data_IF_314868909110
#
_entry.id   IF_314868909110
#
_cell.length_a   1.000
_cell.length_b   1.000
_cell.length_c   1.000
_cell.angle_alpha   90.00
_cell.angle_beta   90.00
_cell.angle_gamma   90.00
#
_symmetry.space_group_name_H-M   'P 1'
#
loop_
_entity.id
_entity.type
_entity.pdbx_description
1 polymer ?
#
# COMPACT_ATOMS: atom_id res chain seq x y z
N UNK A 1 -65.88 16.04 -43.41
CA UNK A 1 -64.87 14.85 -42.68
C UNK A 1 -63.47 14.72 -43.04
N UNK A 2 -63.02 14.70 -43.69
CA UNK A 2 -61.25 14.71 -44.26
C UNK A 2 -60.64 15.59 -43.50
N UNK A 3 -60.76 16.81 -43.17
CA UNK A 3 -59.51 17.52 -42.50
C UNK A 3 -59.13 17.01 -41.21
N UNK A 4 -60.40 16.34 -40.38
CA UNK A 4 -60.28 16.12 -38.62
C UNK A 4 -58.90 14.64 -39.18
N UNK A 5 -58.89 13.62 -40.21
CA UNK A 5 -58.30 12.01 -40.40
C UNK A 5 -57.09 12.61 -40.55
N UNK A 6 -56.51 14.28 -41.08
CA UNK A 6 -55.34 14.26 -41.61
C UNK A 6 -54.60 14.92 -40.56
N UNK A 7 -54.89 15.69 -39.80
CA UNK A 7 -54.83 16.39 -38.74
C UNK A 7 -54.28 15.20 -37.42
N UNK A 8 -54.91 14.25 -37.44
CA UNK A 8 -54.81 13.30 -36.39
C UNK A 8 -53.77 12.38 -37.03
N UNK A 9 -53.00 11.78 -38.12
CA UNK A 9 -52.13 11.18 -38.67
C UNK A 9 -50.84 12.05 -38.87
N UNK A 10 -50.76 13.38 -38.97
CA UNK A 10 -49.71 14.22 -38.32
C UNK A 10 -49.06 14.01 -36.98
N UNK A 11 -50.66 14.13 -36.04
CA UNK A 11 -50.10 14.00 -34.58
C UNK A 11 -49.48 12.82 -34.29
N UNK A 12 -50.08 11.59 -34.82
CA UNK A 12 -49.59 10.45 -34.48
C UNK A 12 -47.82 10.23 -35.18
N UNK A 13 -47.54 10.91 -35.95
CA UNK A 13 -46.30 10.64 -37.05
C UNK A 13 -45.34 11.61 -36.05
N UNK A 14 -45.92 12.41 -35.54
CA UNK A 14 -45.06 13.92 -34.86
C UNK A 14 -44.34 12.89 -32.93
N UNK A 15 -45.88 11.98 -32.79
CA UNK A 15 -45.17 11.51 -31.68
C UNK A 15 -44.73 10.31 -31.59
N UNK A 16 -44.76 9.41 -32.69
CA UNK A 16 -43.52 8.57 -33.21
C UNK A 16 -42.13 8.95 -33.35
N UNK A 17 -42.15 9.83 -33.75
CA UNK A 17 -41.17 10.76 -34.29
C UNK A 17 -40.18 11.08 -32.73
N UNK A 18 -40.87 11.86 -31.91
CA UNK A 18 -40.53 12.05 -31.00
C UNK A 18 -40.21 11.19 -29.64
N UNK A 19 -41.18 10.37 -29.61
CA UNK A 19 -40.77 8.97 -29.18
C UNK A 19 -38.89 8.19 -29.49
N UNK A 20 -38.90 8.05 -30.61
CA UNK A 20 -37.75 7.55 -31.32
C UNK A 20 -36.24 8.59 -31.02
N UNK A 21 -36.56 9.69 -30.61
CA UNK A 21 -35.50 10.93 -30.42
C UNK A 21 -35.38 10.21 -29.18
N UNK A 22 -36.50 10.43 -28.44
CA UNK A 22 -36.06 10.24 -27.01
C UNK A 22 -35.25 8.58 -26.29
N UNK A 23 -35.88 8.14 -26.89
CA UNK A 23 -35.28 6.51 -27.03
C UNK A 23 -33.61 6.30 -27.70
N UNK A 24 -33.40 7.02 -28.59
CA UNK A 24 -31.76 6.91 -29.30
C UNK A 24 -31.48 8.14 -27.90
N UNK A 25 -31.64 8.91 -27.52
CA UNK A 25 -31.08 9.71 -26.74
C UNK A 25 -30.80 9.39 -25.16
N UNK A 26 -31.42 8.13 -24.95
CA UNK A 26 -31.77 7.17 -23.26
C UNK A 26 -30.51 6.15 -23.96
N UNK A 27 -30.57 5.68 -24.74
CA UNK A 27 -29.58 4.58 -25.15
C UNK A 27 -28.13 5.37 -25.52
N UNK A 28 -27.91 6.55 -26.05
CA UNK A 28 -26.20 6.79 -26.16
C UNK A 28 -26.24 7.42 -24.69
N UNK A 29 -26.81 7.35 -23.82
CA UNK A 29 -26.20 7.96 -22.45
C UNK A 29 -26.49 7.05 -21.42
N UNK A 30 -26.69 5.76 -22.18
CA UNK A 30 -26.43 4.58 -21.31
C UNK A 30 -24.85 3.68 -21.84
N UNK A 31 -24.84 4.18 -23.25
CA UNK A 31 -23.21 3.65 -23.60
C UNK A 31 -22.65 4.48 -23.02
N UNK A 32 -22.33 5.85 -22.92
CA UNK A 32 -21.25 7.10 -22.21
C UNK A 32 -21.31 6.20 -20.54
N UNK A 33 -22.13 5.75 -19.89
CA UNK A 33 -22.38 5.44 -18.70
C UNK A 33 -21.52 4.11 -18.27
N UNK A 34 -21.31 3.43 -19.38
CA UNK A 34 -21.50 1.90 -19.06
C UNK A 34 -19.26 2.12 -19.77
N UNK A 35 -19.47 3.31 -20.51
CA UNK A 35 -17.74 3.27 -21.08
C UNK A 35 -17.08 3.58 -20.31
N UNK A 36 -17.77 4.50 -19.22
CA UNK A 36 -17.00 4.75 -17.85
C UNK A 36 -17.11 4.11 -17.09
N UNK A 37 -17.84 3.59 -16.84
CA UNK A 37 -17.48 2.00 -15.75
C UNK A 37 -16.39 1.13 -16.00
N UNK A 38 -15.91 0.88 -17.61
CA UNK A 38 -14.72 -0.15 -17.76
C UNK A 38 -13.62 0.53 -17.83
N UNK A 39 -13.26 2.11 -17.12
CA UNK A 39 -11.98 2.53 -17.20
C UNK A 39 -11.44 1.51 -16.65
N UNK A 40 -10.15 0.62 -17.49
CA UNK A 40 -9.30 -0.23 -16.78
C UNK A 40 -8.50 -0.02 -16.38
N UNK A 41 -9.22 -0.60 -14.86
CA UNK A 41 -8.10 -0.14 -13.25
C UNK A 41 -6.96 -0.50 -14.11
N UNK A 42 -6.10 0.33 -14.48
CA UNK A 42 -4.55 -0.07 -15.33
C UNK A 42 -3.24 -0.18 -13.91
N UNK A 43 -2.89 -1.02 -13.72
CA UNK A 43 -1.57 -0.78 -13.05
C UNK A 43 -0.84 0.50 -13.48
N UNK A 44 0.35 1.00 -12.59
CA UNK A 44 0.63 2.66 -12.97
C UNK A 44 2.11 2.75 -11.83
N UNK A 45 2.73 3.13 -12.46
CA UNK A 45 4.37 3.50 -11.44
C UNK A 45 4.22 4.64 -11.95
N UNK A 46 5.09 5.61 -10.52
CA UNK A 46 5.40 7.08 -10.42
C UNK A 46 7.05 6.66 -10.37
N UNK A 47 7.44 7.49 -11.54
CA UNK A 47 8.82 6.89 -11.29
C UNK A 47 9.63 8.45 -10.73
N UNK A 48 10.80 8.24 -10.49
CA UNK A 48 11.46 9.13 -9.28
C UNK A 48 11.77 10.56 -10.37
N UNK A 49 11.36 10.44 -11.48
CA UNK A 49 11.11 11.67 -12.43
C UNK A 49 10.06 12.91 -12.04
N UNK A 50 8.87 12.36 -10.93
CA UNK A 50 7.40 12.36 -11.43
C UNK A 50 6.79 11.70 -12.59
N UNK A 51 7.12 11.54 -13.30
CA UNK A 51 6.22 11.02 -14.39
C UNK A 51 5.70 9.37 -14.11
N UNK A 52 4.01 9.62 -14.48
CA UNK A 52 3.15 8.45 -14.28
C UNK A 52 3.48 7.52 -15.65
N UNK A 53 3.91 5.89 -15.62
CA UNK A 53 4.13 5.37 -16.85
C UNK A 53 2.31 4.60 -16.15
N UNK A 54 1.66 3.89 -17.23
CA UNK A 54 0.54 3.01 -17.38
C UNK A 54 0.82 2.16 -18.22
N UNK A 55 -0.05 1.03 -17.21
CA UNK A 55 0.29 -0.76 -17.99
C UNK A 55 0.03 -1.78 -16.87
N UNK A 56 0.84 -2.98 -16.88
CA UNK A 56 0.48 -4.10 -16.17
C UNK A 56 1.85 -3.91 -15.76
N UNK A 57 2.09 -4.39 -14.00
CA UNK A 57 2.88 -5.45 -13.28
C UNK A 57 3.08 -6.09 -13.12
N UNK A 58 3.96 -7.18 -13.76
CA UNK A 58 3.99 -8.87 -13.81
C UNK A 58 4.55 -9.44 -12.74
N UNK A 59 5.44 -8.93 -11.91
CA UNK A 59 6.50 -8.81 -10.90
C UNK A 59 6.91 -7.52 -10.19
N UNK A 60 6.87 -7.95 -8.72
CA UNK A 60 7.51 -7.49 -7.89
C UNK A 60 8.39 -8.17 -6.66
N UNK A 61 9.69 -8.37 -6.92
CA UNK A 61 10.65 -8.79 -6.27
C UNK A 61 11.48 -7.74 -5.49
N UNK A 62 12.32 -7.96 -4.32
CA UNK A 62 13.43 -7.08 -3.67
C UNK A 62 14.10 -5.89 -4.58
N UNK A 63 14.69 -6.53 -5.49
CA UNK A 63 15.66 -5.33 -5.93
C UNK A 63 14.43 -5.33 -7.66
N UNK A 64 13.57 -5.92 -8.29
CA UNK A 64 13.02 -5.78 -9.69
C UNK A 64 11.88 -5.47 -9.82
N UNK A 65 11.35 -4.65 -10.68
CA UNK A 65 9.60 -4.85 -11.11
C UNK A 65 10.03 -4.69 -12.41
N UNK A 66 8.94 -5.75 -12.60
CA UNK A 66 8.55 -5.87 -13.98
C UNK A 66 7.16 -5.02 -14.91
N UNK A 67 7.17 -4.08 -15.82
CA UNK A 67 6.04 -3.86 -16.21
C UNK A 67 6.26 -3.76 -17.59
N UNK A 68 4.69 -4.36 -18.34
CA UNK A 68 4.53 -3.85 -19.34
C UNK A 68 3.95 -2.40 -20.08
N UNK A 69 4.19 -2.04 -20.54
CA UNK A 69 3.26 -0.66 -20.86
C UNK A 69 2.09 -0.82 -21.93
N UNK A 70 1.46 -0.17 -22.51
CA UNK A 70 0.59 -0.20 -23.35
C UNK A 70 0.95 -0.68 -24.46
N UNK A 71 2.00 0.02 -24.92
CA UNK A 71 2.31 -0.19 -26.17
C UNK A 71 3.39 -2.09 -26.17
N UNK A 72 2.95 -2.54 -25.25
CA UNK A 72 3.64 -4.46 -25.01
C UNK A 72 4.86 -4.30 -24.72
N UNK A 73 5.73 -2.87 -24.71
CA UNK A 73 7.07 -3.02 -24.13
C UNK A 73 7.42 -3.89 -22.70
N UNK A 74 8.32 -4.53 -22.90
CA UNK A 74 8.48 -4.75 -21.02
C UNK A 74 9.66 -4.12 -21.18
N UNK A 75 9.70 -3.82 -19.59
CA UNK A 75 10.50 -2.57 -18.95
C UNK A 75 10.71 -3.52 -17.50
N UNK A 76 12.08 -3.16 -17.16
CA UNK A 76 12.02 -3.85 -15.47
C UNK A 76 12.83 -2.50 -14.98
N UNK A 77 12.11 -1.85 -13.80
CA UNK A 77 12.57 -1.12 -13.53
C UNK A 77 13.77 -1.46 -11.80
N UNK A 78 14.45 -0.85 -11.45
CA UNK A 78 15.43 -1.21 -9.93
C UNK A 78 14.63 0.21 -9.02
N UNK A 79 14.56 -0.19 -7.59
CA UNK A 79 13.98 0.69 -7.00
C UNK A 79 14.09 1.92 -6.49
N UNK A 80 15.64 2.50 -7.08
CA UNK A 80 16.41 3.66 -7.60
C UNK A 80 15.29 4.41 -8.66
N UNK A 81 14.57 4.00 -9.48
CA UNK A 81 13.73 4.48 -10.85
C UNK A 81 12.62 4.42 -10.11
N UNK A 82 11.94 4.43 -9.42
CA UNK A 82 10.74 4.03 -9.22
C UNK A 82 9.83 4.33 -7.80
N UNK A 83 9.27 5.48 -7.88
CA UNK A 83 9.04 6.37 -6.29
C UNK A 83 7.90 5.74 -5.98
N UNK A 84 6.66 5.03 -6.59
CA UNK A 84 5.81 4.31 -6.34
C UNK A 84 5.25 3.18 -7.21
N UNK A 85 4.68 2.10 -7.30
CA UNK A 85 4.35 1.48 -7.78
C UNK A 85 2.42 0.71 -7.40
N UNK A 86 1.86 1.05 -8.46
CA UNK A 86 0.73 0.95 -7.52
C UNK A 86 -0.26 -0.23 -8.83
N UNK A 87 -0.02 -1.60 -8.11
CA UNK A 87 -0.24 -2.91 -8.46
C UNK A 87 -2.22 -3.30 -7.93
N UNK A 88 -2.78 -2.51 -9.15
CA UNK A 88 -4.40 -2.49 -9.17
C UNK A 88 -4.85 -3.98 -9.15
N UNK A 89 -4.31 -4.79 -10.00
CA UNK A 89 -4.98 -6.25 -9.95
C UNK A 89 -4.32 -6.81 -8.92
N UNK A 90 -3.77 -6.71 -7.82
CA UNK A 90 -3.92 -6.79 -6.63
C UNK A 90 -3.94 -6.54 -5.37
N UNK A 91 -4.71 -4.81 -5.76
CA UNK A 91 -4.45 -4.10 -4.46
C UNK A 91 -3.51 -3.69 -3.96
N UNK A 92 -2.11 -3.74 -4.66
CA UNK A 92 -0.74 -3.74 -3.45
C UNK A 92 -0.05 -2.43 -4.05
N UNK A 93 0.17 -1.86 -3.04
CA UNK A 93 1.35 -0.67 -3.36
C UNK A 93 2.32 -0.98 -3.11
N UNK A 94 3.79 -0.23 -4.07
CA UNK A 94 4.97 -0.80 -3.45
C UNK A 94 5.84 0.88 -3.54
N UNK A 95 7.03 0.36 -3.03
CA UNK A 95 7.83 1.94 -2.73
C UNK A 95 8.98 1.07 -2.40
N UNK A 96 10.53 1.96 -2.90
CA UNK A 96 11.35 1.78 -2.56
C UNK A 96 11.50 2.21 -0.82
N UNK A 97 12.47 1.10 0.22
CA UNK A 97 12.70 1.55 1.36
C UNK A 97 14.41 1.00 1.39
N UNK A 98 14.87 0.82 2.66
CA UNK A 98 16.12 0.66 3.21
C UNK A 98 16.12 0.02 4.21
N UNK A 99 14.67 -0.64 4.45
CA UNK A 99 14.90 -1.16 6.07
C UNK A 99 14.81 -2.73 6.20
N UNK A 100 15.45 -3.19 4.92
CA UNK A 100 15.46 -4.43 4.65
C UNK A 100 17.26 -4.73 4.98
N UNK A 101 18.42 -3.42 4.82
CA UNK A 101 19.64 -3.10 4.52
C UNK A 101 20.38 -2.29 5.24
N UNK A 102 19.44 -1.54 5.69
CA UNK A 102 19.91 -0.11 6.31
C UNK A 102 19.29 -0.34 8.10
N UNK A 103 18.94 -0.72 8.70
CA UNK A 103 18.77 -1.01 10.14
C UNK A 103 19.65 -1.13 11.00
N UNK A 104 19.96 -0.20 11.60
CA UNK A 104 21.04 0.00 13.14
C UNK A 104 20.10 0.01 14.40
N UNK A 105 20.54 -1.14 15.27
CA UNK A 105 20.01 -0.58 16.35
C UNK A 105 20.52 -0.10 17.44
N UNK A 106 19.51 1.07 17.84
CA UNK A 106 19.88 2.61 18.56
C UNK A 106 20.78 1.87 20.01
N UNK A 107 21.47 2.01 20.11
CA UNK A 107 21.81 1.39 21.62
C UNK A 107 21.60 1.85 22.97
N UNK A 108 21.33 1.05 23.81
CA UNK A 108 20.64 1.27 25.40
C UNK A 108 19.06 1.27 25.03
N UNK A 109 18.66 1.42 24.11
CA UNK A 109 16.88 1.39 24.00
C UNK A 109 16.26 -0.37 24.00
N UNK A 110 15.35 -0.14 25.16
CA UNK A 110 14.43 -0.92 25.42
C UNK A 110 12.71 -0.58 25.29
N UNK A 111 11.83 -1.22 24.52
CA UNK A 111 12.38 -2.31 23.71
C UNK A 111 13.64 -1.43 22.20
N UNK A 112 14.28 -2.29 21.64
CA UNK A 112 15.01 -2.65 20.64
C UNK A 112 14.38 -1.51 20.02
N UNK A 113 15.22 -0.44 19.26
CA UNK A 113 15.04 0.55 18.38
C UNK A 113 15.54 0.62 17.35
N UNK A 114 15.16 0.59 16.05
CA UNK A 114 16.28 0.87 15.30
C UNK A 114 16.11 2.12 14.31
N UNK A 115 17.43 2.35 13.50
CA UNK A 115 17.45 3.69 12.66
C UNK A 115 17.80 3.18 11.13
N UNK A 116 17.28 4.02 10.46
CA UNK A 116 18.31 3.86 9.07
C UNK A 116 19.71 4.57 9.13
N UNK A 117 20.67 3.62 8.67
CA UNK A 117 21.79 3.54 8.43
C UNK A 117 21.85 4.60 7.23
N UNK A 118 22.82 5.71 7.18
CA UNK A 118 23.38 6.72 6.64
C UNK A 118 24.34 5.65 5.55
N UNK A 119 24.72 4.80 5.65
CA UNK A 119 25.95 4.41 4.60
C UNK A 119 25.78 4.36 3.20
N UNK A 120 26.51 4.70 2.61
CA UNK A 120 26.26 5.25 0.99
C UNK A 120 26.45 4.35 0.65
N UNK A 121 26.50 2.64 0.52
CA UNK A 121 26.81 1.72 -0.55
C UNK A 121 25.11 0.97 0.15
N UNK A 122 24.49 1.85 0.51
CA UNK A 122 23.04 1.09 0.77
C UNK A 122 22.23 0.93 -0.40
N UNK A 123 21.92 -0.55 -1.00
CA UNK A 123 20.88 -0.31 -1.93
C UNK A 123 19.38 -0.36 -1.89
N UNK A 124 18.38 0.23 -2.28
CA UNK A 124 16.76 0.13 -1.58
C UNK A 124 16.64 -0.83 -2.15
N UNK A 125 15.34 -1.75 -1.76
CA UNK A 125 14.47 -2.93 -2.07
C UNK A 125 13.45 -2.32 -2.06
N UNK A 126 12.56 -3.19 -3.01
CA UNK A 126 10.47 -2.84 -3.26
C UNK A 126 10.17 -3.35 -2.06
N UNK A 127 9.46 -2.93 -0.94
CA UNK A 127 8.61 -2.70 0.12
C UNK A 127 7.45 -2.68 -0.03
N UNK A 128 6.28 -3.54 0.52
CA UNK A 128 4.89 -3.47 0.40
C UNK A 128 4.54 -2.27 1.10
N UNK A 129 3.82 -1.19 0.53
CA UNK A 129 3.35 -0.18 1.52
C UNK A 129 1.88 -0.77 2.05
N UNK A 130 2.07 -0.30 3.25
CA UNK A 130 0.89 -1.06 3.96
C UNK A 130 -0.01 0.82 4.43
N UNK A 131 0.64 1.01 4.84
CA UNK A 131 0.12 3.02 5.10
C UNK A 131 0.91 3.80 4.50
N UNK A 132 0.60 4.47 4.31
CA UNK A 132 1.26 6.03 3.73
C UNK A 132 1.15 7.43 3.90
N UNK A 133 1.95 7.76 4.73
CA UNK A 133 2.02 9.34 5.87
C UNK A 133 2.89 9.69 6.34
N UNK A 134 3.01 10.30 7.44
CA UNK A 134 4.12 10.45 8.50
C UNK A 134 4.84 9.23 8.58
N UNK A 135 3.97 8.63 8.99
CA UNK A 135 4.68 7.31 9.63
C UNK A 135 4.27 6.47 8.38
N UNK A 136 5.51 5.82 7.43
CA UNK A 136 5.12 4.87 6.71
C UNK A 136 5.30 3.75 7.02
N UNK A 137 4.26 2.52 7.10
CA UNK A 137 4.25 1.15 7.40
C UNK A 137 4.36 0.66 6.52
N UNK A 138 5.52 -0.19 6.09
CA UNK A 138 5.53 -1.33 5.04
C UNK A 138 5.72 -3.13 5.37
N UNK A 139 5.61 -4.13 4.57
CA UNK A 139 6.07 -5.40 4.81
C UNK A 139 7.66 -5.36 3.71
N UNK A 140 8.24 -6.00 4.41
CA UNK A 140 10.05 -6.43 4.10
C UNK A 140 9.20 -8.13 4.05
N UNK A 141 10.20 -8.86 2.88
CA UNK A 141 10.50 -10.18 2.69
C UNK A 141 12.25 -10.37 2.88
N UNK A 142 12.62 -10.72 4.07
CA UNK A 142 13.97 -11.50 4.26
C UNK A 142 14.07 -13.06 4.01
N UNK A 143 15.02 -13.15 3.24
CA UNK A 143 15.10 -14.24 3.02
C UNK A 143 16.29 -14.68 3.80
N UNK A 144 16.33 -15.91 4.53
CA UNK A 144 16.64 -16.61 5.74
C UNK A 144 17.12 -17.45 4.99
N UNK A 145 18.79 -17.54 4.98
CA UNK A 145 19.46 -18.51 4.54
C UNK A 145 20.15 -19.54 5.59
N UNK A 146 19.05 -20.41 5.60
CA UNK A 146 19.75 -21.82 7.33
C UNK A 146 20.20 -22.43 6.30
N UNK A 147 21.11 -23.46 6.61
CA UNK A 147 21.33 -24.90 6.31
C UNK A 147 20.30 -25.38 7.42
N UNK A 148 19.00 -25.85 7.19
CA UNK A 148 18.62 -26.80 7.96
C UNK A 148 18.47 -28.05 7.37
N UNK A 149 19.02 -28.82 8.18
CA UNK A 149 18.94 -30.36 8.22
C UNK A 149 18.02 -30.62 8.30
N UNK A 150 16.64 -31.16 7.61
CA UNK A 150 15.39 -31.44 7.86
C UNK A 150 15.49 -32.74 7.67
N UNK A 151 15.21 -33.67 8.84
CA UNK A 151 14.94 -34.95 8.88
C UNK A 151 12.94 -34.91 8.44
N UNK A 152 13.68 -35.68 7.02
CA UNK A 152 12.21 -35.81 6.31
C UNK A 152 11.77 -37.01 7.56
N UNK A 153 10.74 -37.65 8.14
CA UNK A 153 10.07 -38.58 8.72
C UNK A 153 9.48 -39.50 7.29
N UNK A 154 9.55 -39.95 6.40
CA UNK A 154 9.25 -40.61 5.58
C UNK A 154 9.72 -42.42 6.07
N UNK A 155 8.73 -42.99 5.85
CA UNK A 155 9.11 -44.76 5.82
C UNK A 155 9.70 -44.90 4.58
N UNK A 156 11.33 -45.02 4.66
CA UNK A 156 11.97 -46.03 4.20
C UNK A 156 13.30 -45.38 3.10
N UNK A 157 14.08 -46.30 3.88
CA UNK A 157 15.27 -45.37 3.96
C UNK A 157 15.84 -43.93 4.48
N UNK A 158 16.94 -44.23 5.50
CA UNK A 158 17.69 -43.80 5.98
C UNK A 158 18.89 -43.30 5.33
N UNK A 159 18.82 -41.87 5.25
CA UNK A 159 19.40 -41.04 4.18
C UNK A 159 19.16 -39.49 4.38
N UNK A 160 20.38 -38.88 5.20
CA UNK A 160 20.72 -37.53 5.10
C UNK A 160 20.83 -36.98 3.87
N UNK A 161 19.74 -35.94 3.47
CA UNK A 161 19.75 -35.43 1.94
C UNK A 161 20.02 -33.69 2.56
N UNK A 162 21.51 -33.12 3.00
CA UNK A 162 21.35 -32.13 3.51
C UNK A 162 21.25 -30.65 1.90
N UNK A 163 19.48 -30.68 2.17
CA UNK A 163 18.59 -29.48 1.75
C UNK A 163 19.47 -28.20 2.05
N UNK A 164 19.67 -27.55 1.10
CA UNK A 164 19.58 -25.74 1.09
C UNK A 164 18.24 -24.98 1.56
N UNK A 165 17.59 -25.04 2.48
CA UNK A 165 15.86 -24.49 2.65
C UNK A 165 15.91 -23.46 2.73
N UNK A 166 15.15 -22.80 1.75
CA UNK A 166 14.74 -21.07 1.72
C UNK A 166 13.58 -20.64 2.50
N UNK A 167 13.91 -20.25 3.58
CA UNK A 167 12.41 -19.91 4.46
C UNK A 167 12.33 -17.90 4.19
N UNK A 168 11.23 -17.49 3.42
CA UNK A 168 11.02 -16.50 3.46
C UNK A 168 10.43 -15.99 4.64
N UNK A 169 10.77 -15.16 5.44
CA UNK A 169 10.15 -14.55 6.73
C UNK A 169 9.64 -13.02 6.25
N UNK A 170 8.42 -12.89 6.65
CA UNK A 170 7.65 -11.78 6.29
C UNK A 170 7.81 -10.44 7.17
N UNK A 171 8.11 -8.99 7.70
CA UNK A 171 8.31 -8.56 8.80
C UNK A 171 7.47 -7.29 7.95
N UNK A 172 6.92 -6.41 8.81
CA UNK A 172 6.11 -5.49 9.25
C UNK A 172 7.27 -4.01 9.58
N UNK A 173 7.70 -3.14 9.42
CA UNK A 173 8.33 -2.27 9.98
C UNK A 173 6.83 -0.79 9.54
N UNK A 174 7.55 -0.02 11.08
CA UNK A 174 6.90 1.51 10.75
C UNK A 174 7.90 2.29 10.58
N UNK A 175 7.78 3.69 10.03
CA UNK A 175 9.46 4.28 9.92
C UNK A 175 8.24 5.71 10.09
N UNK A 176 8.75 6.83 10.80
CA UNK A 176 8.72 8.11 11.01
C UNK A 176 9.16 8.69 10.37
N UNK A 177 8.86 9.39 9.39
CA UNK A 177 9.73 10.08 8.38
C UNK A 177 10.11 11.79 9.04
N UNK A 178 9.78 12.35 9.60
CA UNK A 178 10.45 13.22 10.11
C UNK A 178 11.58 12.73 11.04
N UNK A 179 11.39 11.49 12.16
CA UNK A 179 12.55 11.44 12.92
C UNK A 179 13.27 9.93 12.10
N UNK A 180 13.10 9.67 11.50
CA UNK A 180 13.67 8.52 11.03
C UNK A 180 14.10 7.16 11.52
N UNK A 181 13.17 7.31 12.81
CA UNK A 181 12.96 5.99 14.10
C UNK A 181 12.41 4.84 13.33
N UNK A 182 12.71 3.89 13.01
CA UNK A 182 11.92 2.81 12.86
C UNK A 182 11.95 1.26 13.80
N UNK A 183 10.83 1.25 14.03
CA UNK A 183 9.87 -0.07 14.41
C UNK A 183 9.53 -1.20 13.38
N UNK A 184 10.00 -2.17 14.51
CA UNK A 184 9.16 -3.36 13.69
C UNK A 184 8.06 -3.49 14.28
N UNK A 185 6.91 -4.11 13.52
CA UNK A 185 5.86 -4.25 13.50
C UNK A 185 5.44 -5.85 14.17
N UNK A 186 5.91 -6.53 15.34
CA UNK A 186 5.73 -7.76 15.11
C UNK A 186 4.67 -8.62 15.07
N UNK A 187 4.60 -9.26 14.56
CA UNK A 187 2.81 -10.72 14.02
C UNK A 187 3.16 -11.72 15.25
N UNK A 188 2.76 -11.76 16.52
CA UNK A 188 2.79 -12.26 17.23
C UNK A 188 3.79 -13.39 17.79
N UNK A 189 4.73 -13.32 18.41
CA UNK A 189 5.19 -14.19 18.63
C UNK A 189 4.46 -14.79 20.26
N UNK A 190 3.69 -15.72 20.27
CA UNK A 190 3.31 -16.72 21.17
C UNK A 190 4.09 -17.12 22.20
N UNK A 191 4.37 -15.94 23.28
CA UNK A 191 5.30 -16.68 24.60
C UNK A 191 4.15 -16.76 25.12
N UNK A 192 4.14 -17.49 26.22
CA UNK A 192 2.79 -17.95 27.38
C UNK A 192 3.40 -17.36 28.51
N UNK A 193 3.98 -16.28 28.56
CA UNK A 193 4.78 -15.40 29.67
C UNK A 193 5.54 -14.14 29.36
N UNK A 194 5.10 -13.93 27.96
CA UNK A 194 6.01 -11.71 27.55
C UNK A 194 5.28 -11.05 27.64
N UNK A 195 6.46 -10.11 28.73
CA UNK A 195 6.01 -8.67 28.34
C UNK A 195 5.72 -8.11 27.48
N UNK A 196 5.80 -8.47 26.16
CA UNK A 196 5.16 -8.19 24.72
C UNK A 196 4.43 -7.41 24.65
N UNK A 197 2.85 -7.09 25.79
CA UNK A 197 2.03 -6.30 25.43
C UNK A 197 2.42 -4.86 25.71
N UNK A 198 3.46 -4.51 26.99
CA UNK A 198 4.30 -3.61 27.78
C UNK A 198 5.06 -3.12 26.57
N UNK A 199 5.67 -3.71 25.89
CA UNK A 199 6.69 -3.41 25.19
C UNK A 199 5.97 -2.84 23.51
N UNK A 200 5.05 -3.92 23.10
CA UNK A 200 4.30 -3.06 22.35
C UNK A 200 3.69 -1.85 21.72
N UNK A 201 2.78 -1.57 23.02
CA UNK A 201 2.30 0.10 23.68
C UNK A 201 3.71 0.61 23.70
N UNK A 202 4.74 0.36 24.66
CA UNK A 202 6.04 1.30 24.64
C UNK A 202 6.39 2.02 22.81
N UNK A 203 6.36 0.84 22.39
CA UNK A 203 7.35 0.42 20.94
C UNK A 203 6.47 1.63 20.03
N UNK A 204 4.96 1.72 19.65
CA UNK A 204 4.05 2.66 18.64
C UNK A 204 3.53 3.66 19.51
N UNK A 205 4.01 3.63 20.88
CA UNK A 205 3.69 5.00 21.40
C UNK A 205 4.12 6.11 21.17
N UNK A 206 5.65 5.41 21.46
CA UNK A 206 6.94 6.42 21.13
C UNK A 206 6.79 7.10 19.58
N UNK A 207 6.06 6.07 18.45
CA UNK A 207 6.53 6.99 17.19
C UNK A 207 5.08 7.95 17.23
N UNK A 208 3.72 7.79 18.02
CA UNK A 208 2.80 8.57 18.07
C UNK A 208 2.83 9.70 19.60
N UNK A 209 3.69 9.74 20.26
CA UNK A 209 3.90 10.67 21.48
C UNK A 209 3.51 11.72 21.75
N UNK A 210 3.82 12.63 20.33
CA UNK A 210 3.19 13.97 19.55
C UNK A 210 1.78 14.06 19.19
N UNK A 211 1.10 12.61 19.47
CA UNK A 211 -0.18 12.77 19.82
C UNK A 211 -1.12 12.22 20.71
N UNK A 212 -0.81 13.19 22.22
CA UNK A 212 -1.21 12.88 23.22
C UNK A 212 -2.75 11.36 23.77
N UNK A 213 -3.32 12.56 23.00
CA UNK A 213 -4.81 11.94 22.79
C UNK A 213 -4.61 10.74 22.30
N UNK A 214 -4.70 10.75 20.75
CA UNK A 214 -4.33 8.99 20.42
C UNK A 214 -3.60 8.11 20.81
N UNK A 215 -2.07 8.35 21.39
CA UNK A 215 -1.70 7.59 22.13
C UNK A 215 -2.26 7.05 23.65
N UNK A 216 -3.21 8.23 24.33
CA UNK A 216 -4.08 7.53 25.49
C UNK A 216 -5.54 6.84 25.35
N UNK A 217 -5.84 6.56 23.62
CA UNK A 217 -6.49 5.56 23.63
C UNK A 217 -6.14 4.39 23.23
N UNK A 218 -4.99 4.57 22.86
CA UNK A 218 -4.19 3.54 22.42
C UNK A 218 -4.06 2.32 23.58
N UNK A 219 -3.90 3.31 24.21
CA UNK A 219 -2.88 2.48 25.73
C UNK A 219 -3.97 1.61 26.38
N UNK A 220 -5.74 2.76 25.92
CA UNK A 220 -6.73 1.65 26.65
C UNK A 220 -6.68 0.33 25.94
N UNK A 221 -6.55 0.12 24.65
CA UNK A 221 -6.67 -0.86 23.88
C UNK A 221 -6.10 -2.36 24.49
N UNK A 222 -7.36 -3.33 24.62
CA UNK A 222 -7.13 -4.47 25.15
C UNK A 222 -5.77 -5.27 24.88
N UNK A 223 -5.59 -5.57 23.09
CA UNK A 223 -5.31 -6.74 22.35
C UNK A 223 -4.41 -5.84 21.42
N UNK A 224 -2.76 -5.56 21.60
CA UNK A 224 -2.45 -5.13 20.22
C UNK A 224 -2.03 -6.11 19.10
N UNK A 225 -2.18 -6.00 18.38
CA UNK A 225 -2.40 -6.92 17.23
C UNK A 225 -1.99 -6.36 16.13
N UNK A 226 -1.69 -7.01 14.90
CA UNK A 226 -0.95 -6.31 13.96
C UNK A 226 -2.05 -4.72 13.34
N UNK A 227 -2.95 -5.25 13.04
CA UNK A 227 -4.19 -4.51 12.21
C UNK A 227 -4.39 -3.25 13.32
N UNK A 228 -4.53 -3.58 15.19
CA UNK A 228 -4.53 -2.06 15.48
C UNK A 228 -3.39 -1.84 15.46
N UNK A 229 -1.99 -1.81 15.21
CA UNK A 229 -1.18 -0.92 14.98
C UNK A 229 -1.32 -0.42 13.71
N UNK A 230 -2.00 -0.93 12.73
CA UNK A 230 -1.79 -0.41 10.96
C UNK A 230 -2.82 1.15 11.26
N UNK A 231 -4.12 0.41 12.23
CA UNK A 231 -5.05 1.09 12.61
C UNK A 231 -4.45 2.47 12.74
N UNK A 232 -3.98 2.59 14.23
CA UNK A 232 -3.63 3.63 15.08
C UNK A 232 -2.94 4.93 14.23
N UNK A 233 -1.47 4.16 13.04
CA UNK A 233 -0.61 5.02 12.70
C UNK A 233 -1.76 5.36 11.23
N UNK A 234 -2.62 5.24 10.56
CA UNK A 234 -3.36 5.31 9.76
C UNK A 234 -4.36 6.95 10.56
N UNK A 235 -4.95 6.88 11.57
CA UNK A 235 -5.16 7.95 12.45
C UNK A 235 -4.32 8.92 12.59
N UNK A 236 -3.01 8.53 13.08
CA UNK A 236 -2.36 9.27 13.38
C UNK A 236 -1.71 10.38 11.82
N UNK A 237 -1.58 9.57 11.09
CA UNK A 237 -1.47 10.48 9.62
C UNK A 237 -2.48 10.94 8.91
N UNK A 238 -3.44 10.99 9.20
CA UNK A 238 -4.82 11.75 9.16
C UNK A 238 -4.86 13.01 9.66
N UNK A 239 -4.64 12.96 10.96
CA UNK A 239 -4.20 13.98 11.92
C UNK A 239 -3.19 15.17 11.44
N UNK A 240 -1.84 14.49 11.29
CA UNK A 240 -0.64 14.87 10.34
C UNK A 240 -1.47 16.15 9.39
N UNK A 241 -1.95 15.19 8.16
CA UNK A 241 -2.60 15.91 7.40
C UNK A 241 -3.47 16.48 7.29
N UNK A 242 -3.91 16.98 8.50
CA UNK A 242 -4.97 17.97 8.93
C UNK A 242 -4.75 19.30 9.35
N UNK A 243 -3.14 18.88 10.22
CA UNK A 243 -2.79 19.93 10.88
C UNK A 243 -2.17 20.38 9.80
N UNK A 244 -1.58 19.86 8.71
CA UNK A 244 -0.43 20.18 7.16
C UNK A 244 -1.60 21.39 6.76
N UNK A 245 -2.67 20.93 6.24
CA UNK A 245 -3.89 21.69 5.32
C UNK A 245 -3.96 22.96 5.84
N UNK A 246 -4.52 22.53 7.40
CA UNK A 246 -4.89 24.25 8.44
C UNK A 246 -3.65 25.17 8.46
N UNK A 247 -2.12 24.63 8.60
CA UNK A 247 -1.34 25.53 8.47
C UNK A 247 -0.99 26.29 6.98
N UNK A 248 -1.74 25.30 5.83
CA UNK A 248 -1.48 26.34 4.35
C UNK A 248 -2.53 27.03 4.31
N UNK A 249 -3.47 27.04 4.77
CA UNK A 249 -4.80 27.87 4.23
C UNK A 249 -4.24 28.74 5.40
N UNK A 250 -3.82 28.73 6.15
CA UNK A 250 -3.63 30.16 7.20
C UNK A 250 -2.94 31.02 6.61
N UNK A 251 -1.67 30.61 5.99
CA UNK A 251 -0.65 30.86 4.84
C UNK A 251 -1.26 31.55 4.05
N UNK A 252 -2.46 31.33 3.04
CA UNK A 252 -3.24 31.70 2.14
C UNK A 252 -3.78 33.34 2.45
N UNK A 253 -3.63 33.79 3.62
CA UNK A 253 -4.39 35.33 4.00
C UNK A 253 -2.72 36.02 4.52
N UNK A 254 -2.36 36.54 3.30
CA UNK A 254 -1.50 37.58 3.68
C UNK A 254 -2.35 38.76 2.65
N UNK A 255 -2.55 39.31 3.34
CA UNK A 255 -3.12 41.33 3.00
C UNK A 255 -2.00 42.06 2.58
#
# INVERSE_FOLDING_TARGET
MGLSLFNIVIRMKVLSVLSTIVILFFLLSAMTLYAQKDQKKLDYLVLMSGDTLYGKISSVKDRKLKFESEQKEKVTFAPDQVFRAYWEAKQKVYAPSYVENGLEPVPGTSPQMYQLSRAADLEPTFAEVLVDGEIMAYYVSELHFGGGGGIMFGSGGSGTVMGVGFSKTKYAYALKKATGEVIEINSNTNGLFSNSKKKRTVTLGRLINDEPELFAEFEKEKKYNYDLFIKYIMRYNELQRAKQSAQEADKRFIY
#
